data_IF_891054829656
#
_entry.id   IF_891054829656
#
_cell.length_a   1.000
_cell.length_b   1.000
_cell.length_c   1.000
_cell.angle_alpha   90.00
_cell.angle_beta   90.00
_cell.angle_gamma   90.00
#
_symmetry.space_group_name_H-M   'P 1'
#
loop_
_entity.id
_entity.type
_entity.pdbx_description
1 polymer ?
#
# COMPACT_ATOMS: atom_id res chain seq x y z
N UNK A 1 35.98 -18.22 19.58
CA UNK A 1 36.69 -19.06 19.18
C UNK A 1 36.18 -19.77 17.87
N UNK A 2 36.29 -18.64 16.78
CA UNK A 2 35.53 -18.71 15.12
C UNK A 2 36.53 -19.43 14.44
N UNK A 3 36.46 -20.66 14.53
CA UNK A 3 37.17 -21.43 13.45
C UNK A 3 36.51 -21.71 12.16
N UNK A 4 36.69 -21.48 11.08
CA UNK A 4 35.59 -22.01 10.09
C UNK A 4 35.25 -23.55 10.08
N UNK A 5 33.75 -23.64 9.56
CA UNK A 5 33.48 -24.86 9.95
C UNK A 5 33.66 -25.30 8.79
N UNK A 6 34.56 -26.69 8.71
CA UNK A 6 35.13 -26.92 7.74
C UNK A 6 33.96 -27.84 6.70
N UNK A 7 34.63 -28.10 5.74
CA UNK A 7 33.91 -28.55 4.45
C UNK A 7 32.39 -29.88 5.09
N UNK A 8 31.09 -29.21 4.62
CA UNK A 8 30.15 -30.15 4.69
C UNK A 8 30.30 -31.07 3.99
N UNK A 9 30.28 -32.78 4.85
CA UNK A 9 30.44 -33.69 3.93
C UNK A 9 28.72 -33.95 3.25
N UNK A 10 28.78 -34.22 1.90
CA UNK A 10 27.52 -34.23 1.15
C UNK A 10 26.92 -35.12 1.44
N UNK A 11 25.46 -35.29 0.66
CA UNK A 11 24.64 -36.14 1.53
C UNK A 11 24.40 -37.24 0.27
N UNK A 12 24.52 -38.59 0.74
CA UNK A 12 24.61 -40.03 -0.26
C UNK A 12 22.79 -39.63 -0.45
N UNK A 13 22.23 -39.42 -1.36
CA UNK A 13 20.99 -40.16 -1.78
C UNK A 13 20.99 -40.21 -3.37
N UNK A 14 20.32 -41.36 -3.79
CA UNK A 14 20.44 -41.68 -5.31
C UNK A 14 19.65 -41.69 -6.49
N UNK A 15 18.55 -40.50 -5.94
CA UNK A 15 17.47 -40.16 -6.90
C UNK A 15 17.91 -38.50 -7.73
N UNK A 16 17.85 -38.48 -9.16
CA UNK A 16 18.46 -37.29 -10.41
C UNK A 16 17.59 -36.08 -9.73
N UNK A 17 16.38 -35.99 -9.13
CA UNK A 17 15.72 -35.09 -8.88
C UNK A 17 15.99 -33.94 -7.42
N UNK A 18 16.65 -35.22 -6.59
CA UNK A 18 17.32 -34.44 -5.62
C UNK A 18 19.04 -34.38 -5.69
N UNK A 19 19.58 -34.68 -6.78
CA UNK A 19 20.51 -34.37 -6.96
C UNK A 19 20.47 -32.90 -7.65
N UNK A 20 19.78 -32.54 -8.54
CA UNK A 20 19.40 -31.51 -8.94
C UNK A 20 19.01 -30.31 -8.17
N UNK A 21 18.46 -30.75 -7.04
CA UNK A 21 17.90 -29.93 -6.21
C UNK A 21 19.58 -29.35 -5.13
N UNK A 22 20.13 -30.73 -4.77
CA UNK A 22 21.63 -30.45 -3.95
C UNK A 22 22.65 -29.49 -4.78
N UNK A 23 22.62 -29.33 -6.06
CA UNK A 23 23.42 -28.66 -6.66
C UNK A 23 23.05 -27.58 -6.61
N UNK A 24 21.34 -27.27 -7.22
CA UNK A 24 21.28 -25.65 -7.27
C UNK A 24 21.26 -24.97 -5.75
N UNK A 25 20.88 -25.92 -4.30
CA UNK A 25 21.57 -25.08 -3.39
C UNK A 25 23.09 -24.83 -3.00
N UNK A 26 23.93 -26.15 -3.25
CA UNK A 26 25.17 -25.49 -3.75
C UNK A 26 25.60 -24.42 -4.08
N UNK A 27 25.19 -24.19 -5.22
CA UNK A 27 25.08 -23.45 -5.73
C UNK A 27 24.92 -21.67 -5.44
N UNK A 28 23.61 -22.03 -5.23
CA UNK A 28 23.35 -20.54 -4.19
C UNK A 28 23.65 -20.68 -3.36
N UNK A 29 24.47 -21.33 -2.10
CA UNK A 29 25.35 -21.68 -1.32
C UNK A 29 26.53 -20.74 -1.47
N UNK A 30 27.56 -21.42 -2.75
CA UNK A 30 28.32 -20.44 -3.14
C UNK A 30 28.17 -19.52 -3.47
N UNK A 31 27.47 -19.13 -4.69
CA UNK A 31 26.75 -17.70 -4.74
C UNK A 31 26.80 -16.45 -3.50
N UNK A 32 26.42 -16.74 -2.38
CA UNK A 32 25.92 -16.55 -1.07
C UNK A 32 27.08 -15.93 -0.57
N UNK A 33 28.22 -17.37 -0.49
CA UNK A 33 29.27 -17.03 0.07
C UNK A 33 30.41 -15.85 -0.55
N UNK A 34 30.20 -16.40 -1.90
CA UNK A 34 30.99 -14.87 -3.17
C UNK A 34 30.68 -13.94 -2.92
N UNK A 35 28.85 -13.59 -2.30
CA UNK A 35 29.04 -12.56 -1.77
C UNK A 35 29.37 -11.90 -1.00
N UNK A 36 30.08 -12.30 0.25
CA UNK A 36 30.53 -11.49 1.19
C UNK A 36 31.99 -11.46 1.33
N UNK A 37 32.19 -10.37 0.72
CA UNK A 37 33.94 -9.52 0.70
C UNK A 37 33.92 -8.29 0.10
N UNK A 38 33.09 -8.12 -0.79
CA UNK A 38 33.15 -6.46 -1.15
C UNK A 38 32.20 -6.42 -0.24
N UNK A 39 32.63 -5.46 0.71
CA UNK A 39 32.20 -4.20 1.70
C UNK A 39 30.82 -3.99 1.14
N UNK A 40 29.69 -3.56 1.71
CA UNK A 40 28.54 -3.23 1.83
C UNK A 40 29.25 -1.96 2.03
N UNK A 41 29.61 -1.42 1.85
CA UNK A 41 29.65 0.48 1.79
C UNK A 41 28.37 0.87 1.50
N UNK A 42 27.93 1.77 2.64
CA UNK A 42 26.76 1.88 2.43
C UNK A 42 26.53 3.44 1.46
N UNK A 43 26.25 2.71 0.23
CA UNK A 43 26.77 3.52 -1.22
C UNK A 43 26.38 5.28 -0.69
N UNK A 44 26.96 6.21 -0.18
CA UNK A 44 26.56 7.13 0.56
C UNK A 44 25.40 7.35 -0.55
N UNK A 45 24.10 7.54 -0.46
CA UNK A 45 23.19 7.84 -1.23
C UNK A 45 23.47 9.43 -1.27
N UNK A 46 24.17 9.42 -2.81
CA UNK A 46 24.06 10.97 -3.55
C UNK A 46 22.98 12.17 -3.18
N UNK A 47 23.24 13.20 -2.49
CA UNK A 47 21.77 13.99 -2.24
C UNK A 47 21.32 14.18 -3.52
N UNK A 48 21.38 13.95 -4.54
CA UNK A 48 20.77 13.89 -5.85
C UNK A 48 20.11 12.56 -6.09
N UNK A 49 20.00 11.69 -5.37
CA UNK A 49 19.77 10.43 -5.10
C UNK A 49 18.31 10.48 -3.80
N UNK A 50 19.02 10.83 -2.75
CA UNK A 50 18.24 11.36 -1.63
C UNK A 50 16.68 12.26 -2.67
N UNK A 51 17.61 13.27 -2.98
CA UNK A 51 15.95 14.19 -3.73
C UNK A 51 15.42 13.72 -4.61
N UNK A 52 15.72 12.92 -5.39
CA UNK A 52 15.19 11.76 -6.24
C UNK A 52 14.24 11.10 -5.84
N UNK A 53 14.91 10.23 -4.78
CA UNK A 53 13.47 9.59 -3.91
C UNK A 53 12.30 10.59 -3.38
N UNK A 54 12.89 11.44 -2.85
CA UNK A 54 11.85 12.19 -1.76
C UNK A 54 11.15 13.36 -2.83
N UNK A 55 11.71 13.49 -3.84
CA UNK A 55 10.56 14.51 -4.88
C UNK A 55 10.39 12.92 -6.11
N UNK A 56 10.42 12.15 -5.72
CA UNK A 56 9.60 11.05 -6.62
C UNK A 56 8.30 10.59 -6.37
N UNK A 57 7.46 10.20 -7.24
CA UNK A 57 6.40 9.73 -6.97
C UNK A 57 5.51 9.67 -5.20
N UNK A 58 6.47 8.85 -5.13
CA UNK A 58 6.39 8.02 -3.56
C UNK A 58 6.43 9.53 -2.67
N UNK A 59 7.51 10.41 -2.55
CA UNK A 59 7.38 11.20 -1.87
C UNK A 59 6.90 12.17 -1.93
N UNK A 60 6.53 12.73 -3.15
CA UNK A 60 4.89 13.71 -2.99
C UNK A 60 3.68 13.15 -2.43
N UNK A 61 3.44 11.97 -2.74
CA UNK A 61 2.38 11.04 -2.08
C UNK A 61 2.14 11.45 -0.81
N UNK A 62 4.11 10.63 0.26
CA UNK A 62 4.08 11.28 1.50
C UNK A 62 4.11 12.72 1.74
N UNK A 63 4.86 13.32 1.17
CA UNK A 63 4.62 14.99 1.42
C UNK A 63 2.88 15.46 1.54
N UNK A 64 2.41 15.22 0.53
CA UNK A 64 0.82 15.56 -0.06
C UNK A 64 0.18 14.67 1.58
N UNK A 65 0.22 13.85 1.77
CA UNK A 65 -0.26 12.83 2.95
C UNK A 65 -0.27 14.33 4.12
N UNK A 66 1.30 14.56 4.42
CA UNK A 66 1.35 15.09 5.11
C UNK A 66 0.56 16.26 5.81
N UNK A 67 0.86 16.99 4.42
CA UNK A 67 0.47 18.38 4.60
C UNK A 67 -1.38 18.38 4.27
N UNK A 68 -1.52 17.65 3.89
CA UNK A 68 -3.07 17.35 4.13
C UNK A 68 -3.42 17.04 5.18
N UNK A 69 -3.07 16.38 5.89
CA UNK A 69 -3.56 15.58 7.36
C UNK A 69 -3.14 17.13 8.01
N UNK A 70 -1.72 17.68 8.09
CA UNK A 70 -1.70 18.91 9.11
C UNK A 70 -2.53 19.69 8.91
N UNK A 71 -2.75 20.19 7.49
CA UNK A 71 -3.89 21.27 7.14
C UNK A 71 -5.19 21.08 7.75
N UNK A 72 -6.22 19.73 7.46
CA UNK A 72 -6.99 19.66 8.00
C UNK A 72 -6.93 19.27 10.06
N UNK A 73 -6.08 18.54 10.36
CA UNK A 73 -6.42 19.00 11.55
C UNK A 73 -6.12 20.17 12.48
N UNK A 74 -5.05 21.17 11.63
CA UNK A 74 -5.19 22.38 11.92
C UNK A 74 -6.18 23.46 12.18
N UNK A 75 -7.34 23.03 11.06
CA UNK A 75 -7.85 24.09 10.95
C UNK A 75 -9.22 23.73 11.52
N UNK A 76 -9.57 22.36 11.84
CA UNK A 76 -10.25 21.52 13.09
C UNK A 76 -9.68 22.34 14.38
N UNK A 77 -8.26 22.27 14.57
CA UNK A 77 -8.02 22.97 15.89
C UNK A 77 -8.68 24.30 16.17
N UNK A 78 -8.58 24.69 14.99
CA UNK A 78 -8.64 26.42 15.02
C UNK A 78 -10.07 26.77 14.99
N UNK A 79 -10.67 25.38 14.44
CA UNK A 79 -12.19 26.00 14.52
C UNK A 79 -13.03 25.69 16.14
N UNK A 80 -12.41 24.46 16.43
CA UNK A 80 -12.59 23.88 17.98
C UNK A 80 -12.15 25.16 19.16
N UNK A 81 -11.05 25.87 18.94
CA UNK A 81 -10.56 27.16 19.54
C UNK A 81 -11.26 28.05 19.45
N UNK A 82 -12.26 28.34 18.49
CA UNK A 82 -12.87 29.60 18.01
C UNK A 82 -14.48 29.47 18.90
N UNK A 83 -14.71 27.65 18.51
CA UNK A 83 -16.05 27.41 18.84
C UNK A 83 -16.21 27.54 20.80
N UNK A 84 -14.87 27.90 21.41
CA UNK A 84 -15.57 27.57 22.90
C UNK A 84 -15.59 26.21 23.36
N UNK A 85 -15.67 25.25 22.29
CA UNK A 85 -16.43 24.13 22.87
C UNK A 85 -16.03 23.12 23.72
N UNK A 86 -14.69 23.54 24.47
CA UNK A 86 -13.81 22.94 25.29
C UNK A 86 -13.27 23.63 26.46
N UNK A 87 -13.70 25.08 26.33
CA UNK A 87 -12.89 25.66 27.49
C UNK A 87 -11.90 26.82 26.59
N UNK A 88 -11.36 27.27 27.39
CA UNK A 88 -9.87 28.18 27.44
C UNK A 88 -8.90 27.14 26.62
N UNK A 89 -8.97 26.82 25.06
CA UNK A 89 -7.67 26.15 25.00
C UNK A 89 -6.36 26.29 24.25
N UNK A 90 -5.39 26.20 26.07
CA UNK A 90 -3.84 26.63 25.05
C UNK A 90 -3.30 25.60 24.63
N UNK A 91 -4.36 24.43 24.31
CA UNK A 91 -3.32 23.53 23.71
C UNK A 91 -3.87 22.85 22.18
N UNK A 92 -4.22 23.99 21.75
CA UNK A 92 -4.76 23.83 20.08
C UNK A 92 -3.58 23.04 19.10
N UNK A 93 -2.52 23.04 19.67
CA UNK A 93 -1.46 22.25 18.76
C UNK A 93 -0.81 21.24 19.05
N UNK A 94 -1.71 20.57 19.58
CA UNK A 94 -1.27 18.88 20.34
C UNK A 94 -2.33 18.08 19.15
N UNK A 95 -3.00 18.85 18.45
CA UNK A 95 -4.12 17.67 17.48
C UNK A 95 -3.15 17.58 16.53
N UNK A 96 -3.26 19.36 15.81
CA UNK A 96 -1.94 18.83 14.23
C UNK A 96 -0.71 18.08 14.32
N UNK A 97 -0.20 18.06 15.89
CA UNK A 97 1.11 17.33 15.81
C UNK A 97 0.90 15.75 15.94
N UNK A 98 -0.11 15.59 16.78
CA UNK A 98 -0.08 14.13 17.17
C UNK A 98 -1.07 13.50 15.34
N UNK A 99 -1.64 14.75 14.57
CA UNK A 99 -1.89 13.85 13.40
C UNK A 99 -0.18 13.35 12.27
N UNK A 100 0.73 14.78 12.61
CA UNK A 100 1.69 14.36 11.76
C UNK A 100 2.36 12.95 12.44
N UNK A 101 2.22 12.53 13.44
CA UNK A 101 3.22 11.64 14.24
C UNK A 101 2.77 10.42 13.85
N UNK A 102 1.49 9.65 13.17
CA UNK A 102 0.44 9.38 12.87
C UNK A 102 0.62 8.60 11.79
N UNK A 103 0.82 9.56 10.57
CA UNK A 103 1.12 9.60 8.86
C UNK A 103 2.78 9.60 9.14
N UNK A 104 3.85 9.95 9.86
CA UNK A 104 5.00 8.90 10.00
C UNK A 104 5.45 7.30 8.45
N UNK A 105 5.72 7.81 7.65
CA UNK A 105 6.28 6.55 7.39
C UNK A 105 6.76 4.81 7.84
N UNK A 106 7.71 5.66 9.16
CA UNK A 106 8.52 4.41 9.53
C UNK A 106 8.09 3.60 10.71
N UNK A 107 6.83 3.29 10.63
CA UNK A 107 5.89 2.17 11.41
C UNK A 107 4.77 1.05 11.24
N UNK A 108 4.71 0.52 9.99
CA UNK A 108 4.26 -0.07 9.30
C UNK A 108 2.75 0.68 8.38
N UNK A 109 1.58 -0.40 7.98
CA UNK A 109 0.31 0.12 7.34
C UNK A 109 -0.66 1.38 8.04
N UNK A 110 -0.84 2.31 7.82
CA UNK A 110 -1.17 3.48 8.03
C UNK A 110 -2.42 3.05 8.79
N UNK A 111 -3.31 2.26 8.44
CA UNK A 111 -4.93 2.15 9.07
C UNK A 111 -4.48 1.16 10.37
N UNK A 112 -3.72 0.10 10.07
CA UNK A 112 -3.03 -0.49 11.55
C UNK A 112 -2.67 0.01 12.75
N UNK A 113 -1.61 0.83 12.29
CA UNK A 113 -1.35 1.97 13.07
C UNK A 113 -2.15 3.04 13.88
N UNK A 114 -3.13 3.76 13.07
CA UNK A 114 -3.85 4.38 13.68
C UNK A 114 -4.64 3.92 14.45
N UNK A 115 -5.11 2.60 13.98
CA UNK A 115 -6.70 1.69 14.79
C UNK A 115 -5.73 1.16 16.31
N UNK A 116 -4.54 0.82 16.18
CA UNK A 116 -3.75 0.41 16.88
C UNK A 116 -3.56 1.60 18.17
N UNK A 117 -2.92 2.78 17.87
CA UNK A 117 -3.21 3.98 18.25
C UNK A 117 -4.61 4.64 19.56
N UNK A 118 -5.81 4.50 18.40
CA UNK A 118 -6.88 4.33 19.04
C UNK A 118 -7.55 3.37 20.07
N UNK A 119 -7.14 2.27 20.10
CA UNK A 119 -6.93 0.92 20.66
C UNK A 119 -6.39 1.40 21.96
N UNK A 120 -5.58 1.82 21.76
CA UNK A 120 -4.40 1.94 22.65
C UNK A 120 -4.59 3.27 23.50
N UNK A 121 -5.51 4.31 23.21
CA UNK A 121 -5.80 5.55 23.68
C UNK A 121 -6.69 4.97 24.89
N UNK A 122 -7.90 4.24 24.03
CA UNK A 122 -9.65 4.34 24.79
C UNK A 122 -8.72 2.46 26.04
N UNK A 123 -7.97 2.22 25.52
CA UNK A 123 -7.22 0.79 26.82
C UNK A 123 -6.42 1.80 27.95
N UNK A 124 -5.64 2.67 27.09
CA UNK A 124 -5.10 3.44 28.41
C UNK A 124 -5.50 4.29 29.06
N UNK A 125 -6.78 5.23 28.32
CA UNK A 125 -7.37 5.88 29.15
C UNK A 125 -8.66 5.11 30.42
N UNK A 126 -9.06 3.76 30.04
CA UNK A 126 -10.17 3.13 30.92
C UNK A 126 -8.83 2.56 31.67
N UNK A 127 -7.35 2.33 31.96
CA UNK A 127 -6.67 1.90 32.89
C UNK A 127 -6.13 3.14 33.80
N UNK A 128 -6.24 4.09 33.33
CA UNK A 128 -5.66 5.28 33.79
C UNK A 128 -6.82 5.86 34.74
N UNK A 129 -8.42 5.85 34.46
CA UNK A 129 -9.55 6.04 34.95
C UNK A 129 -9.54 4.88 36.19
N UNK A 130 -9.15 3.84 36.19
CA UNK A 130 -9.28 2.43 37.24
C UNK A 130 -8.30 3.00 38.43
N UNK A 131 -6.87 3.22 37.89
CA UNK A 131 -6.26 3.11 38.63
C UNK A 131 -6.00 5.06 39.52
N UNK A 132 -6.40 5.76 38.78
CA UNK A 132 -6.69 7.47 39.25
C UNK A 132 -8.06 7.21 40.42
N UNK A 133 -8.64 6.14 40.55
CA UNK A 133 -9.86 5.74 41.24
C UNK A 133 -9.29 5.38 42.54
N UNK A 134 -8.40 4.92 42.68
CA UNK A 134 -8.15 3.65 43.92
C UNK A 134 -6.81 4.33 44.29
N UNK A 135 -5.74 5.09 43.49
CA UNK A 135 -4.35 5.74 44.27
C UNK A 135 -4.65 6.92 44.84
N UNK A 136 -3.94 7.35 45.66
CA UNK A 136 -4.12 8.46 46.60
C UNK A 136 -3.35 9.47 45.63
N UNK A 137 -3.85 10.67 45.89
CA UNK A 137 -3.18 11.69 45.04
C UNK A 137 -2.48 12.64 45.64
N UNK A 138 -1.36 13.15 45.37
CA UNK A 138 -0.14 13.28 44.13
C UNK A 138 0.45 11.88 43.95
N UNK A 139 0.53 11.43 45.28
CA UNK A 139 1.87 10.30 45.35
C UNK A 139 1.48 9.37 44.38
N UNK A 140 0.39 8.44 43.99
CA UNK A 140 -0.09 7.79 43.32
C UNK A 140 0.35 7.55 42.09
N UNK A 141 -0.41 9.19 41.40
CA UNK A 141 0.12 9.55 40.23
C UNK A 141 1.83 9.82 39.79
N UNK A 142 2.63 10.22 40.82
CA UNK A 142 4.18 9.76 40.64
C UNK A 142 4.02 8.34 40.27
N UNK A 143 4.11 7.11 41.56
CA UNK A 143 4.37 6.03 41.39
C UNK A 143 3.86 5.52 39.48
N UNK A 144 2.62 5.89 39.35
CA UNK A 144 2.07 5.29 38.03
C UNK A 144 3.32 6.00 36.93
N UNK A 145 3.65 7.32 36.63
CA UNK A 145 4.45 7.87 36.18
C UNK A 145 5.14 6.77 35.64
N UNK A 146 6.05 6.94 37.41
CA UNK A 146 7.55 6.32 37.29
C UNK A 146 7.60 4.84 36.60
N UNK A 147 6.37 4.02 37.00
CA UNK A 147 6.12 2.47 36.12
C UNK A 147 5.91 2.66 34.94
N UNK A 148 5.27 3.42 34.78
CA UNK A 148 4.70 3.59 32.71
C UNK A 148 6.08 3.88 32.26
N UNK A 149 7.20 5.06 32.74
CA UNK A 149 8.47 5.48 32.51
C UNK A 149 9.28 3.93 32.13
N UNK A 150 8.66 3.15 33.45
CA UNK A 150 10.07 1.89 33.18
C UNK A 150 9.60 0.94 32.30
N UNK A 151 7.77 1.08 32.25
CA UNK A 151 7.45 -0.33 31.16
C UNK A 151 7.79 0.39 29.62
N UNK A 152 7.98 1.61 29.25
CA UNK A 152 8.60 2.09 27.80
C UNK A 152 9.35 1.19 27.37
N UNK A 153 10.25 0.63 27.61
CA UNK A 153 11.54 -0.09 26.79
C UNK A 153 10.50 -1.43 26.70
N UNK A 154 9.89 -1.93 27.54
CA UNK A 154 9.22 -3.70 26.98
C UNK A 154 8.02 -3.06 26.25
N UNK A 155 7.37 -2.35 26.44
CA UNK A 155 6.07 -2.22 25.15
C UNK A 155 6.68 -1.58 24.04
N UNK A 156 7.94 -0.97 24.01
CA UNK A 156 8.27 -0.95 21.92
C UNK A 156 7.87 -2.20 21.89
N UNK A 157 7.79 -3.67 22.18
CA UNK A 157 7.55 -4.92 21.65
C UNK A 157 6.14 -5.09 20.90
N UNK A 158 5.57 -4.34 21.18
CA UNK A 158 4.02 -4.00 20.90
C UNK A 158 3.06 -2.87 20.62
N UNK A 159 3.37 -2.53 19.69
CA UNK A 159 2.74 -1.20 19.25
C UNK A 159 1.29 -0.65 19.98
N UNK A 160 0.60 -1.70 20.08
CA UNK A 160 -0.56 -1.53 21.33
C UNK A 160 -0.60 -1.08 22.89
N UNK A 161 0.39 -2.53 23.23
CA UNK A 161 1.28 -1.78 24.48
C UNK A 161 2.16 -0.88 24.55
N UNK A 162 2.54 0.07 23.83
CA UNK A 162 3.60 0.93 23.40
C UNK A 162 2.50 2.34 23.86
N UNK A 163 1.33 2.38 22.98
CA UNK A 163 0.33 3.54 22.87
C UNK A 163 -0.52 3.46 23.95
N UNK A 164 -0.68 2.34 24.49
CA UNK A 164 -1.52 2.35 25.63
C UNK A 164 -0.56 3.07 27.17
N UNK A 165 0.47 2.56 27.22
CA UNK A 165 1.58 2.74 28.40
C UNK A 165 1.43 4.37 27.93
N UNK A 166 2.74 4.75 26.82
CA UNK A 166 2.28 6.37 27.02
C UNK A 166 0.82 6.88 26.92
N UNK A 167 -0.15 6.25 26.82
CA UNK A 167 -1.16 7.15 27.18
C UNK A 167 -1.30 7.15 28.86
N UNK A 168 -1.50 6.33 29.25
CA UNK A 168 -1.71 6.18 31.02
C UNK A 168 -0.57 7.46 31.63
N UNK A 169 0.62 7.07 31.14
CA UNK A 169 1.89 8.30 31.32
C UNK A 169 1.04 9.88 31.26
N UNK A 170 0.81 9.92 29.62
CA UNK A 170 0.69 11.52 29.52
C UNK A 170 -0.57 12.12 30.21
N UNK A 171 -1.54 11.14 30.54
CA UNK A 171 -2.54 11.52 31.54
C UNK A 171 -2.15 11.50 32.64
N UNK A 172 -1.31 11.01 33.56
CA UNK A 172 -1.02 10.68 35.02
C UNK A 172 -0.28 12.14 35.16
N UNK A 173 1.04 12.08 34.35
CA UNK A 173 1.65 13.75 34.33
C UNK A 173 0.66 15.08 34.26
N UNK A 174 -0.49 14.56 32.97
CA UNK A 174 -1.47 16.42 33.29
C UNK A 174 -2.24 16.08 34.49
N UNK A 175 -2.55 15.07 35.23
CA UNK A 175 -3.29 15.08 36.47
C UNK A 175 -2.24 15.38 37.60
N UNK A 176 -1.25 14.94 37.35
CA UNK A 176 -0.24 15.73 38.37
C UNK A 176 -0.10 16.91 38.29
N UNK A 177 -0.12 17.26 37.18
CA UNK A 177 0.59 18.79 36.89
C UNK A 177 -0.78 20.02 37.41
N UNK A 178 -2.38 19.34 37.65
CA UNK A 178 -3.03 19.79 38.30
C UNK A 178 -4.22 20.25 36.95
N UNK A 179 -3.87 19.79 36.08
CA UNK A 179 -4.89 20.29 34.35
C UNK A 179 -5.95 18.75 34.66
N UNK A 180 -7.20 18.66 35.19
CA UNK A 180 -8.11 17.22 34.91
C UNK A 180 -8.88 17.86 33.71
N UNK A 181 -9.04 18.68 33.09
CA UNK A 181 -9.25 19.17 32.09
C UNK A 181 -8.45 19.13 31.01
N UNK A 182 -7.85 19.09 30.92
CA UNK A 182 -6.69 18.97 29.65
C UNK A 182 -6.62 17.49 29.38
N UNK A 183 -7.18 16.46 30.50
CA UNK A 183 -6.99 14.43 29.97
C UNK A 183 -7.60 14.42 29.21
N UNK A 184 -8.98 14.90 29.83
CA UNK A 184 -10.08 14.46 28.81
C UNK A 184 -10.39 15.39 27.29
N UNK A 185 -9.57 16.34 27.10
CA UNK A 185 -9.30 17.27 26.10
C UNK A 185 -8.55 16.35 25.16
N UNK A 186 -6.99 15.70 26.12
CA UNK A 186 -6.25 15.04 25.00
C UNK A 186 -6.78 13.51 24.52
N UNK A 187 -7.93 13.47 25.64
CA UNK A 187 -8.36 11.54 24.30
C UNK A 187 -9.27 12.12 23.43
N UNK A 188 -9.71 13.49 23.52
CA UNK A 188 -10.62 13.62 22.26
C UNK A 188 -9.82 14.06 21.30
N UNK A 189 -8.95 14.94 21.73
CA UNK A 189 -8.21 15.20 20.58
C UNK A 189 -6.97 14.26 19.78
N UNK A 190 -6.89 13.08 20.61
CA UNK A 190 -5.97 12.18 19.57
C UNK A 190 -7.31 11.15 19.10
N UNK A 191 -8.27 10.90 19.37
CA UNK A 191 -9.19 9.89 18.65
C UNK A 191 -9.61 10.75 17.36
N UNK A 192 -9.99 12.17 17.47
CA UNK A 192 -10.54 12.94 16.27
C UNK A 192 -9.58 13.13 15.63
N UNK A 193 -7.94 13.39 16.15
CA UNK A 193 -6.69 12.85 15.14
C UNK A 193 -6.55 11.35 14.80
N UNK A 194 -6.75 10.63 15.10
CA UNK A 194 -7.15 9.46 14.13
C UNK A 194 -8.29 9.63 13.12
N UNK A 195 -9.22 9.69 13.85
CA UNK A 195 -10.51 9.78 12.66
C UNK A 195 -10.21 11.08 11.47
N UNK A 196 -9.58 12.11 11.87
CA UNK A 196 -8.91 12.62 10.26
C UNK A 196 -7.79 12.14 9.97
N UNK A 197 -6.76 11.53 10.61
CA UNK A 197 -5.64 10.72 9.47
C UNK A 197 -6.28 9.33 8.89
N UNK A 198 -7.33 8.62 9.47
CA UNK A 198 -7.67 7.60 8.35
C UNK A 198 -8.71 8.27 7.33
N UNK A 199 -9.32 9.46 7.81
CA UNK A 199 -10.07 9.71 6.74
C UNK A 199 -9.61 10.14 5.25
N UNK A 200 -8.56 11.72 6.19
CA UNK A 200 -7.66 12.44 5.21
C UNK A 200 -6.39 11.70 4.59
N UNK A 201 -5.77 10.70 5.03
CA UNK A 201 -4.54 10.31 4.84
C UNK A 201 -5.02 9.24 4.33
N UNK A 202 -5.90 8.47 3.45
CA UNK A 202 -6.34 7.65 2.48
C UNK A 202 -6.91 8.57 1.14
N UNK A 203 -7.36 9.55 1.28
CA UNK A 203 -8.18 10.60 0.25
C UNK A 203 -6.57 10.39 -0.95
N UNK A 204 -5.83 10.98 -0.50
CA UNK A 204 -4.64 11.23 -2.05
C UNK A 204 -4.62 9.84 -2.27
N UNK A 205 -4.38 8.88 -1.73
CA UNK A 205 -4.35 7.54 -2.50
C UNK A 205 -5.22 7.00 -2.98
N UNK A 206 -6.60 7.45 -3.29
CA UNK A 206 -7.67 7.13 -3.80
C UNK A 206 -7.49 7.16 -5.51
N UNK A 207 -7.62 8.78 -5.07
CA UNK A 207 -7.42 9.53 -6.79
C UNK A 207 -6.41 9.13 -8.05
N UNK A 208 -5.35 8.91 -6.93
CA UNK A 208 -4.53 8.66 -8.27
C UNK A 208 -4.13 7.00 -8.22
N UNK A 209 -4.29 5.99 -7.40
CA UNK A 209 -4.92 4.96 -7.70
C UNK A 209 -5.77 4.70 -8.49
N UNK A 210 -6.81 5.20 -9.30
CA UNK A 210 -7.61 5.39 -9.92
C UNK A 210 -7.06 5.92 -10.73
N UNK A 211 -6.41 6.85 -11.20
CA UNK A 211 -5.99 7.54 -12.27
C UNK A 211 -4.88 6.55 -12.90
N UNK A 212 -4.13 5.57 -12.21
CA UNK A 212 -3.09 4.31 -12.40
C UNK A 212 -3.78 3.77 -12.80
N UNK A 213 -4.75 2.85 -12.61
CA UNK A 213 -5.78 1.93 -12.88
C UNK A 213 -6.20 2.12 -14.36
N UNK A 214 -6.75 3.73 -14.76
CA UNK A 214 -6.94 4.12 -15.53
C UNK A 214 -6.29 4.18 -16.77
N UNK A 215 -4.61 4.24 -16.71
CA UNK A 215 -3.47 4.46 -17.43
C UNK A 215 -3.16 3.17 -18.14
N UNK A 216 -3.05 2.05 -16.94
CA UNK A 216 -3.04 1.04 -17.24
C UNK A 216 -4.02 0.09 -18.02
N UNK A 217 -5.50 0.51 -17.74
CA UNK A 217 -6.14 0.11 -18.55
C UNK A 217 -6.29 0.53 -20.06
N UNK A 218 -5.95 1.73 -20.32
CA UNK A 218 -5.74 2.42 -21.24
C UNK A 218 -4.83 1.56 -22.36
N UNK A 219 -3.25 1.58 -21.77
CA UNK A 219 -2.16 0.58 -22.29
C UNK A 219 -2.55 -0.91 -22.72
N UNK A 220 -3.40 -1.34 -21.99
CA UNK A 220 -3.80 -2.64 -22.04
C UNK A 220 -4.52 -2.50 -23.43
N UNK A 221 -5.72 -1.42 -23.42
CA UNK A 221 -6.88 -0.87 -24.51
C UNK A 221 -5.86 -0.92 -26.00
N UNK A 222 -4.52 0.36 -25.95
CA UNK A 222 -3.79 -0.08 -26.68
C UNK A 222 -3.11 -1.24 -27.32
N UNK A 223 -2.84 -2.03 -26.35
CA UNK A 223 -1.92 -3.36 -26.97
C UNK A 223 -2.77 -4.08 -27.72
N UNK A 224 -4.46 -4.27 -27.05
CA UNK A 224 -5.14 -4.86 -27.25
C UNK A 224 -5.29 -4.64 -28.83
N UNK A 225 -5.76 -3.33 -29.19
CA UNK A 225 -6.19 -2.68 -30.21
C UNK A 225 -4.98 -3.02 -31.74
N UNK A 226 -3.82 -3.02 -31.12
CA UNK A 226 -2.75 -3.29 -32.17
C UNK A 226 -2.69 -4.68 -32.78
N UNK A 227 -2.83 -5.57 -31.72
CA UNK A 227 -2.80 -6.90 -31.83
C UNK A 227 -4.02 -7.11 -33.07
N UNK A 228 -5.09 -6.94 -32.33
CA UNK A 228 -6.69 -6.75 -33.47
C UNK A 228 -5.91 -6.57 -34.96
N UNK A 229 -5.85 -4.81 -34.68
CA UNK A 229 -5.26 -4.64 -36.08
C UNK A 229 -4.43 -5.01 -37.42
N UNK A 230 -3.23 -5.95 -36.39
CA UNK A 230 -2.61 -6.43 -36.65
C UNK A 230 -2.76 -8.19 -37.53
N UNK A 231 -4.00 -8.70 -36.63
CA UNK A 231 -4.63 -10.22 -37.18
C UNK A 231 -5.69 -9.50 -38.17
N UNK A 232 -6.33 -8.53 -38.30
CA UNK A 232 -6.88 -7.66 -39.26
C UNK A 232 -6.74 -7.61 -40.59
N UNK A 233 -5.47 -7.55 -40.92
CA UNK A 233 -4.72 -6.98 -41.49
C UNK A 233 -4.24 -8.20 -42.77
N UNK A 234 -4.27 -9.26 -42.41
CA UNK A 234 -3.54 -10.70 -42.51
C UNK A 234 -2.38 -10.54 -43.05
N UNK A 235 -1.58 -9.98 -42.30
CA UNK A 235 -0.21 -9.77 -42.40
C UNK A 235 0.38 -11.13 -42.45
N UNK A 236 1.17 -11.50 -43.31
CA UNK A 236 2.20 -12.81 -42.95
C UNK A 236 2.63 -13.11 -41.61
N UNK A 237 3.32 -11.72 -41.52
CA UNK A 237 4.52 -11.66 -39.93
C UNK A 237 4.04 -12.30 -38.71
N UNK A 238 4.38 -13.67 -38.37
CA UNK A 238 4.35 -14.65 -37.51
C UNK A 238 5.27 -14.10 -36.33
N UNK A 239 6.21 -13.64 -36.59
CA UNK A 239 6.79 -12.83 -34.87
C UNK A 239 6.26 -11.58 -34.60
N UNK A 240 5.99 -10.69 -35.35
CA UNK A 240 5.40 -9.80 -34.99
C UNK A 240 3.72 -10.15 -34.14
N UNK A 241 3.21 -10.99 -35.03
CA UNK A 241 1.81 -11.36 -34.56
C UNK A 241 2.10 -11.73 -32.90
N UNK A 242 3.14 -12.82 -32.52
CA UNK A 242 3.47 -13.04 -31.13
C UNK A 242 4.04 -12.12 -30.53
N UNK A 243 4.98 -11.43 -30.84
CA UNK A 243 5.06 -9.98 -30.30
C UNK A 243 4.19 -9.18 -29.58
N UNK A 244 3.36 -8.88 -30.37
CA UNK A 244 1.94 -8.23 -29.94
C UNK A 244 0.66 -8.78 -28.84
N UNK A 245 0.72 -10.18 -29.60
CA UNK A 245 0.14 -10.93 -28.49
C UNK A 245 0.73 -10.93 -27.52
N UNK A 246 1.74 -11.36 -27.11
CA UNK A 246 2.27 -11.36 -25.59
C UNK A 246 2.10 -9.64 -25.03
N UNK A 247 2.24 -8.78 -25.66
CA UNK A 247 2.22 -7.32 -25.15
C UNK A 247 0.90 -7.26 -24.68
N UNK A 248 -0.14 -7.74 -25.48
CA UNK A 248 -1.86 -7.42 -25.25
C UNK A 248 -1.74 -8.29 -23.93
N UNK A 249 -1.04 -9.51 -23.57
CA UNK A 249 -1.60 -10.25 -22.22
C UNK A 249 -1.06 -9.92 -21.03
N UNK A 250 0.07 -9.07 -21.21
CA UNK A 250 0.87 -8.51 -20.21
C UNK A 250 0.44 -7.63 -19.70
N UNK A 251 0.52 -6.75 -20.40
CA UNK A 251 -0.28 -5.15 -20.11
C UNK A 251 -1.93 -5.28 -19.49
N UNK A 252 -2.71 -6.63 -19.77
CA UNK A 252 -3.73 -7.04 -19.17
C UNK A 252 -3.54 -7.46 -17.82
N UNK A 253 -2.58 -8.61 -17.90
CA UNK A 253 -2.16 -9.17 -16.41
C UNK A 253 -1.65 -8.03 -15.45
N UNK A 254 -0.92 -6.86 -15.98
CA UNK A 254 -0.65 -5.61 -15.13
C UNK A 254 -1.82 -4.58 -14.45
N UNK A 255 -2.42 -4.49 -15.58
CA UNK A 255 -3.88 -3.75 -15.27
C UNK A 255 -4.74 -4.66 -13.99
N UNK A 256 -4.67 -6.30 -14.43
CA UNK A 256 -5.35 -6.89 -13.02
C UNK A 256 -5.11 -6.86 -11.82
N UNK A 257 -3.45 -7.25 -11.95
CA UNK A 257 -2.79 -6.83 -10.95
C UNK A 257 -2.60 -5.56 -9.89
N UNK A 258 -2.69 -4.79 -11.14
CA UNK A 258 -3.19 -3.52 -10.23
C UNK A 258 -4.58 -3.17 -9.86
N UNK A 259 -6.04 -3.70 -10.45
CA UNK A 259 -6.92 -4.17 -9.84
C UNK A 259 -7.16 -4.68 -8.65
N UNK A 260 -6.39 -5.62 -8.18
CA UNK A 260 -6.70 -6.58 -7.61
C UNK A 260 -6.01 -6.32 -5.93
N UNK A 261 -4.67 -5.56 -6.25
CA UNK A 261 -4.37 -5.22 -5.21
C UNK A 261 -5.12 -3.39 -5.39
N UNK A 262 -6.15 -2.45 -5.23
CA UNK A 262 -6.61 -1.71 -4.93
C UNK A 262 -7.60 -2.00 -4.72
N UNK A 263 -8.43 -3.48 -4.75
CA UNK A 263 -9.57 -4.19 -3.73
C UNK A 263 -9.60 -4.48 -2.64
N UNK A 264 -8.05 -5.49 -2.78
CA UNK A 264 -7.53 -5.51 -1.11
C UNK A 264 -7.05 -4.63 -0.23
N UNK A 265 -6.79 -3.41 -0.44
CA UNK A 265 -6.25 -2.42 0.08
C UNK A 265 -7.59 -1.67 0.63
N UNK A 266 -8.71 -1.50 -0.03
CA UNK A 266 -9.86 -0.72 0.56
C UNK A 266 -10.93 -1.53 0.12
N UNK A 267 -11.97 -1.93 0.85
CA UNK A 267 -13.44 -2.52 0.53
C UNK A 267 -13.68 -1.59 0.16
N UNK A 268 -13.91 -0.26 0.42
CA UNK A 268 -15.07 1.24 -0.10
C UNK A 268 -14.54 1.30 -1.69
N UNK A 269 -13.49 0.92 -2.20
CA UNK A 269 -12.87 1.05 -3.86
C UNK A 269 -13.10 -0.06 -4.48
N UNK A 270 -13.60 -1.19 -4.02
CA UNK A 270 -13.77 -2.08 -4.62
C UNK A 270 -15.32 -1.81 -5.27
N UNK A 271 -15.98 -1.16 -4.87
CA UNK A 271 -17.36 -0.79 -5.69
C UNK A 271 -16.79 0.33 -6.44
N UNK A 272 -15.66 1.23 -6.71
CA UNK A 272 -15.51 1.81 -7.91
C UNK A 272 -14.61 1.37 -8.62
N UNK A 273 -13.70 -0.30 -8.37
CA UNK A 273 -13.18 -1.20 -9.05
C UNK A 273 -13.78 -1.81 -10.04
N UNK A 274 -15.40 -1.98 -9.63
CA UNK A 274 -16.60 -2.91 -10.17
C UNK A 274 -16.47 -2.68 -11.86
N UNK A 275 -16.12 -1.79 -12.14
CA UNK A 275 -16.58 -0.82 -13.29
C UNK A 275 -14.46 -1.14 -14.13
N UNK A 276 -13.97 -1.58 -13.24
CA UNK A 276 -12.43 -1.23 -13.98
C UNK A 276 -11.98 -2.93 -14.19
N UNK A 277 -12.83 -3.68 -13.47
CA UNK A 277 -13.10 -5.70 -13.52
C UNK A 277 -14.14 -5.68 -14.57
N UNK A 278 -14.68 -5.10 -15.11
CA UNK A 278 -16.04 -5.27 -16.11
C UNK A 278 -15.16 -4.51 -17.50
N UNK A 279 -14.35 -3.58 -17.66
CA UNK A 279 -13.30 -3.49 -18.39
C UNK A 279 -12.63 -4.30 -19.02
N UNK A 280 -11.43 -4.76 -17.63
CA UNK A 280 -10.40 -5.63 -17.96
C UNK A 280 -11.09 -7.13 -18.32
N UNK A 281 -12.57 -7.92 -17.99
CA UNK A 281 -13.03 -8.53 -18.51
C UNK A 281 -13.46 -8.72 -19.76
N UNK A 282 -13.66 -7.73 -20.25
CA UNK A 282 -14.00 -7.08 -21.47
C UNK A 282 -12.81 -7.11 -22.55
N UNK A 283 -11.57 -6.53 -22.00
CA UNK A 283 -10.07 -6.88 -22.94
C UNK A 283 -10.05 -7.84 -22.67
N UNK A 284 -10.21 -9.14 -22.08
CA UNK A 284 -9.32 -10.50 -21.86
C UNK A 284 -10.67 -11.21 -22.79
N UNK A 285 -11.46 -11.31 -23.20
CA UNK A 285 -12.83 -11.66 -24.23
C UNK A 285 -12.21 -11.04 -25.40
N UNK A 286 -12.01 -9.99 -26.21
CA UNK A 286 -11.46 -9.49 -26.95
C UNK A 286 -9.95 -9.89 -27.33
N UNK A 287 -9.03 -9.92 -26.57
CA UNK A 287 -7.68 -10.27 -26.91
C UNK A 287 -7.60 -12.17 -27.28
N UNK A 288 -9.14 -12.74 -26.18
CA UNK A 288 -9.03 -14.58 -26.83
C UNK A 288 -9.74 -14.61 -27.68
N UNK A 289 -10.91 -13.88 -28.02
CA UNK A 289 -11.28 -13.25 -29.42
C UNK A 289 -9.91 -13.58 -30.49
N UNK A 290 -9.90 -12.28 -30.75
CA UNK A 290 -8.41 -12.05 -31.41
C UNK A 290 -7.44 -13.15 -31.73
N UNK A 291 -6.98 -13.89 -30.74
CA UNK A 291 -6.26 -14.81 -30.74
C UNK A 291 -7.01 -16.01 -31.52
N UNK A 292 -8.05 -16.61 -31.18
CA UNK A 292 -9.27 -17.72 -31.81
C UNK A 292 -9.39 -16.96 -33.35
N UNK A 293 -9.55 -16.16 -33.46
CA UNK A 293 -9.52 -15.50 -34.61
C UNK A 293 -8.12 -15.78 -35.74
N UNK A 294 -6.87 -15.14 -34.92
CA UNK A 294 -5.82 -15.94 -35.61
C UNK A 294 -5.37 -17.24 -35.89
N UNK A 295 -5.49 -17.88 -34.64
CA UNK A 295 -5.44 -19.41 -35.07
C UNK A 295 -6.41 -19.81 -36.47
N UNK A 296 -7.38 -19.87 -36.55
CA UNK A 296 -8.66 -20.31 -37.31
C UNK A 296 -7.65 -19.43 -38.75
N UNK A 297 -7.50 -17.96 -38.98
CA UNK A 297 -7.24 -17.45 -40.07
C UNK A 297 -6.07 -18.68 -40.02
N UNK A 298 -5.13 -19.33 -39.60
CA UNK A 298 -4.06 -20.18 -39.64
C UNK A 298 -4.47 -21.24 -40.05
N UNK A 299 -5.45 -22.60 -39.95
CA UNK A 299 -6.34 -23.33 -40.09
C UNK A 299 -6.89 -23.13 -41.45
N UNK A 300 -7.71 -22.26 -41.96
CA UNK A 300 -8.59 -22.07 -42.97
C UNK A 300 -7.91 -21.46 -43.72
N UNK A 301 -7.09 -20.41 -43.57
CA UNK A 301 -7.03 -19.28 -44.63
C UNK A 301 -7.88 -17.64 -44.70
N UNK A 302 -8.59 -18.38 -43.99
CA UNK A 302 -10.00 -17.31 -44.40
C UNK A 302 -10.61 -17.25 -42.99
N UNK A 303 -11.04 -15.80 -42.52
CA UNK A 303 -11.61 -15.09 -41.40
C UNK A 303 -13.12 -15.42 -41.33
N UNK A 304 -13.37 -15.68 -40.44
CA UNK A 304 -14.73 -16.60 -39.77
C UNK A 304 -15.43 -15.42 -39.23
N UNK A 305 -17.04 -15.18 -40.03
CA UNK A 305 -17.47 -13.96 -40.19
C UNK A 305 -18.58 -14.19 -38.32
N UNK A 306 -18.53 -15.01 -37.96
CA UNK A 306 -18.94 -14.67 -36.41
C UNK A 306 -17.74 -14.66 -35.22
N UNK A 307 -16.71 -14.70 -35.60
CA UNK A 307 -15.86 -13.93 -34.95
C UNK A 307 -15.45 -12.34 -35.21
N UNK A 308 -15.47 -12.28 -36.17
CA UNK A 308 -15.62 -10.94 -36.83
C UNK A 308 -16.51 -9.86 -35.88
N UNK A 309 -17.88 -10.29 -36.22
CA UNK A 309 -19.18 -9.94 -35.32
C UNK A 309 -18.96 -9.60 -34.21
N UNK A 310 -18.04 -10.86 -33.27
CA UNK A 310 -18.01 -10.88 -31.89
C UNK A 310 -16.91 -9.93 -31.76
N UNK A 311 -16.04 -9.76 -32.57
CA UNK A 311 -14.91 -8.87 -32.03
C UNK A 311 -15.34 -6.93 -32.40
N UNK A 312 -16.10 -6.84 -33.41
CA UNK A 312 -16.71 -5.40 -33.19
C UNK A 312 -17.55 -5.46 -32.43
N UNK A 313 -18.17 -6.20 -31.71
CA UNK A 313 -19.27 -5.53 -30.49
C UNK A 313 -18.26 -5.47 -29.37
N UNK A 314 -17.26 -6.07 -29.35
CA UNK A 314 -16.71 -6.15 -28.36
C UNK A 314 -15.52 -5.38 -27.86
N UNK A 315 -15.32 -4.55 -29.27
CA UNK A 315 -14.49 -3.30 -29.97
C UNK A 315 -15.05 -2.04 -29.52
N UNK A 316 -16.37 -2.23 -29.60
CA UNK A 316 -17.49 -0.58 -29.54
C UNK A 316 -17.97 -1.24 -28.17
N UNK A 317 -17.70 -1.86 -27.23
CA UNK A 317 -18.42 -1.89 -25.68
C UNK A 317 -17.16 -0.75 -25.26
N UNK A 318 -15.87 -1.28 -26.06
CA UNK A 318 -14.63 -1.17 -25.08
C UNK A 318 -14.58 1.16 -25.66
N UNK A 319 -15.29 0.66 -26.91
CA UNK A 319 -15.13 2.40 -26.96
C UNK A 319 -13.96 2.21 -28.22
N UNK A 320 -13.19 1.29 -28.76
CA UNK A 320 -12.29 1.07 -29.75
C UNK A 320 -12.87 1.37 -31.21
N UNK A 321 -11.79 1.69 -31.84
CA UNK A 321 -12.39 2.44 -33.11
C UNK A 321 -12.69 1.05 -33.92
N UNK A 322 -13.77 0.54 -34.16
CA UNK A 322 -14.54 -0.41 -35.04
C UNK A 322 -13.37 -1.22 -36.12
N UNK A 323 -13.28 -1.94 -36.10
CA UNK A 323 -12.40 -2.81 -37.76
C UNK A 323 -13.44 -2.24 -38.79
N UNK A 324 -13.08 -1.47 -39.34
CA UNK A 324 -13.95 -1.31 -40.89
C UNK A 324 -13.45 -2.69 -41.98
N UNK A 325 -13.94 -3.49 -42.41
CA UNK A 325 -13.41 -4.34 -43.14
C UNK A 325 -12.71 -3.66 -44.55
N UNK A 326 -11.77 -3.88 -44.82
CA UNK A 326 -11.61 -3.39 -46.27
C UNK A 326 -12.41 -4.60 -46.95
N UNK A 327 -13.39 -4.36 -47.59
CA UNK A 327 -13.80 -4.93 -48.97
C UNK A 327 -12.75 -4.44 -50.36
N UNK A 328 -12.43 -5.35 -50.85
CA UNK A 328 -11.44 -5.43 -51.45
C UNK A 328 -11.49 -4.48 -52.53
#
# INVERSE_FOLDING_TARGET
>A
NGAPTGPLPAPTRSAPGLRALDDALLYAAEAFDRADSRRLHGRRRTRTAVLRTVLGARGREYGMRVALCFGVSAAVAQALHHARWYGQHEHWYWLPATAVFLVKPDLGPLASRVLSRAAGTVLGALLFAGFAAVLPRPEGLVVLVTVCGALIPLATRHFAAQTAVVTVLVLALVMAGGEPQASLARIGETLLACAIVLVVGHLPTLGRRGDAIRARLAEASGAAREYLAHVLSESEDREARWALRREAYRTLAEARAAIALASAELPPLARHADGADEIATTLERLVDTTTACAVHLDDTGTLDPTHLHRLTHLATDLHLPVPTATTP
#
